data_IF_313798489093
#
_entry.id   IF_313798489093
#
_cell.length_a   1.000
_cell.length_b   1.000
_cell.length_c   1.000
_cell.angle_alpha   90.00
_cell.angle_beta   90.00
_cell.angle_gamma   90.00
#
_symmetry.space_group_name_H-M   'P 1'
#
loop_
_entity.id
_entity.type
_entity.pdbx_description
1 polymer ?
#
# COMPACT_ATOMS: atom_id res chain seq x y z
N UNK A 1 2.17 -2.72 -19.21
CA UNK A 1 1.59 -2.52 -17.59
C UNK A 1 2.08 -3.31 -16.47
N UNK A 2 4.04 -3.94 -16.91
CA UNK A 2 4.58 -4.33 -16.12
C UNK A 2 5.48 -3.22 -15.37
N UNK A 3 5.35 -1.92 -15.02
CA UNK A 3 5.89 -0.99 -14.40
C UNK A 3 4.72 -0.48 -13.36
N UNK A 4 3.49 -0.49 -13.83
CA UNK A 4 1.98 -0.16 -12.87
C UNK A 4 2.00 -1.87 -11.67
N UNK A 5 2.26 -2.91 -12.35
CA UNK A 5 2.39 -3.53 -11.33
C UNK A 5 3.58 -3.79 -10.21
N UNK A 6 4.72 -3.63 -10.92
CA UNK A 6 5.90 -2.98 -9.64
C UNK A 6 5.39 -1.54 -8.73
N UNK A 7 4.78 -0.91 -9.23
CA UNK A 7 4.40 0.35 -8.69
C UNK A 7 3.49 -0.04 -7.40
N UNK A 8 2.45 -1.18 -7.85
CA UNK A 8 1.65 -1.95 -6.28
C UNK A 8 2.32 -2.45 -5.64
N UNK A 9 3.19 -3.69 -6.10
CA UNK A 9 4.10 -4.37 -5.17
C UNK A 9 5.11 -3.30 -4.65
N UNK A 10 5.77 -2.22 -4.83
CA UNK A 10 6.43 -1.47 -3.60
C UNK A 10 5.62 -0.86 -2.67
N UNK A 11 4.15 -0.47 -2.95
CA UNK A 11 3.46 0.17 -2.38
C UNK A 11 2.58 -0.39 -0.86
N UNK A 12 2.71 -2.18 -1.52
CA UNK A 12 2.18 -3.07 -0.50
C UNK A 12 3.84 -3.37 0.34
N UNK A 13 4.89 -3.47 0.20
CA UNK A 13 6.15 -3.37 1.08
C UNK A 13 6.41 -2.46 1.49
N UNK A 14 6.13 -1.50 1.40
CA UNK A 14 6.46 0.00 1.82
C UNK A 14 5.70 0.03 3.27
N UNK A 15 3.91 -0.35 2.84
CA UNK A 15 2.89 -0.32 3.73
C UNK A 15 3.18 -1.73 5.40
N UNK A 16 3.84 -2.38 4.96
CA UNK A 16 4.08 -3.49 5.38
C UNK A 16 5.08 -2.87 6.57
N UNK A 17 6.54 -2.52 5.44
CA UNK A 17 7.25 -1.76 6.57
C UNK A 17 7.45 -0.95 7.48
N UNK A 18 5.94 0.32 7.09
CA UNK A 18 5.44 1.38 7.82
C UNK A 18 4.74 0.64 9.22
N UNK A 19 3.71 -0.62 8.89
CA UNK A 19 3.11 -1.11 9.58
C UNK A 19 4.08 -1.51 11.16
N UNK A 20 5.02 -2.61 10.42
CA UNK A 20 5.92 -3.28 11.17
C UNK A 20 6.99 -2.15 12.18
N UNK A 21 7.28 -1.10 11.41
CA UNK A 21 8.22 0.21 12.36
C UNK A 21 7.60 0.20 13.26
N UNK A 22 6.03 1.18 13.19
CA UNK A 22 5.29 1.34 13.86
C UNK A 22 5.30 0.34 15.19
N UNK A 23 4.49 -0.64 14.56
CA UNK A 23 4.61 -1.50 15.72
C UNK A 23 5.95 -1.66 16.52
N UNK A 24 6.86 -1.63 16.48
CA UNK A 24 8.18 -1.61 16.82
C UNK A 24 8.54 -0.52 17.87
N UNK A 25 7.98 0.47 17.25
CA UNK A 25 8.11 1.53 18.30
C UNK A 25 7.15 1.57 19.56
N UNK A 26 6.44 0.72 19.41
CA UNK A 26 5.54 0.61 20.97
C UNK A 26 6.05 -0.58 21.94
N UNK A 27 7.44 -0.68 21.32
CA UNK A 27 7.69 -2.00 22.69
C UNK A 27 8.98 -1.38 23.27
N UNK A 28 9.55 -0.10 22.97
CA UNK A 28 10.85 0.62 23.92
C UNK A 28 9.76 1.25 24.82
N UNK A 29 10.20 0.80 26.19
CA UNK A 29 9.17 1.98 27.33
C UNK A 29 9.85 2.27 28.19
N UNK A 30 10.14 3.16 27.58
CA UNK A 30 11.48 3.97 29.01
C UNK A 30 11.88 5.62 29.05
N UNK A 31 10.88 6.35 30.12
CA UNK A 31 10.85 7.77 30.18
C UNK A 31 10.95 8.15 31.40
N UNK A 32 11.78 9.48 31.60
CA UNK A 32 11.79 9.57 33.41
C UNK A 32 10.93 10.55 32.97
N UNK A 33 10.64 10.33 34.83
CA UNK A 33 9.40 10.87 35.21
C UNK A 33 8.73 12.12 35.45
N UNK A 34 9.67 13.70 35.10
CA UNK A 34 9.26 15.03 34.62
C UNK A 34 8.83 15.23 33.17
N UNK A 35 9.05 14.23 31.92
CA UNK A 35 8.52 14.83 30.68
C UNK A 35 8.12 13.51 30.25
N UNK A 36 7.53 12.82 30.90
CA UNK A 36 6.93 11.13 30.37
C UNK A 36 5.28 11.56 29.82
N UNK A 37 4.60 12.62 29.83
CA UNK A 37 3.61 12.65 29.36
C UNK A 37 3.77 13.62 27.73
N UNK A 38 4.71 14.01 27.26
CA UNK A 38 4.71 14.83 26.07
C UNK A 38 5.70 13.98 25.60
N UNK A 39 6.49 13.61 26.05
CA UNK A 39 7.25 12.18 25.49
C UNK A 39 6.53 10.98 25.18
N UNK A 40 5.48 10.56 25.78
CA UNK A 40 4.41 9.57 25.70
C UNK A 40 3.53 9.93 24.23
N UNK A 41 3.03 11.32 24.40
CA UNK A 41 2.22 11.79 23.47
C UNK A 41 2.68 11.62 21.81
N UNK A 42 4.21 12.13 21.92
CA UNK A 42 5.12 12.42 20.48
C UNK A 42 5.23 11.18 20.13
N UNK A 43 5.50 10.15 20.74
CA UNK A 43 5.85 8.44 20.51
C UNK A 43 4.28 7.81 20.40
N UNK A 44 3.54 8.60 20.57
CA UNK A 44 2.34 7.59 20.50
C UNK A 44 1.70 8.37 18.88
N UNK A 45 1.54 9.59 18.85
CA UNK A 45 1.34 10.15 17.43
C UNK A 45 1.90 9.69 16.41
N UNK A 46 3.23 9.57 16.67
CA UNK A 46 4.49 8.80 15.62
C UNK A 46 3.94 7.10 15.21
N UNK A 47 3.43 6.85 16.25
CA UNK A 47 3.41 4.92 16.13
C UNK A 47 2.23 5.20 14.96
N UNK A 48 0.98 5.73 15.90
CA UNK A 48 -0.51 5.77 15.07
C UNK A 48 -0.12 6.66 13.48
N UNK A 49 0.52 7.45 13.42
CA UNK A 49 1.23 7.69 11.83
C UNK A 49 1.63 6.63 11.21
N UNK A 50 2.64 6.15 11.26
CA UNK A 50 3.35 4.87 10.57
C UNK A 50 1.84 3.98 10.87
N UNK A 51 1.31 3.69 11.29
CA UNK A 51 0.47 2.67 11.36
C UNK A 51 -0.45 2.95 10.40
N UNK A 52 -1.23 4.44 10.18
CA UNK A 52 -2.61 4.54 9.63
C UNK A 52 -1.70 4.55 8.27
N UNK A 53 -0.50 5.11 8.19
CA UNK A 53 0.08 5.60 6.96
C UNK A 53 0.72 4.46 6.13
N UNK A 54 0.81 3.68 6.96
CA UNK A 54 0.96 1.68 6.34
C UNK A 54 -0.28 1.55 5.36
N UNK A 55 -1.54 1.34 6.19
CA UNK A 55 -2.56 1.08 5.62
C UNK A 55 -2.86 1.69 4.33
N UNK A 56 -2.84 3.33 4.61
CA UNK A 56 -3.03 3.79 3.57
C UNK A 56 -2.18 3.43 2.01
N UNK A 57 -1.41 2.45 2.63
CA UNK A 57 -0.12 2.51 1.56
C UNK A 57 -0.77 0.94 0.79
N UNK A 58 -0.80 -0.10 1.69
CA UNK A 58 -1.65 -0.92 1.57
C UNK A 58 -3.04 -1.10 0.74
N UNK A 59 -4.07 -0.02 1.19
CA UNK A 59 -5.20 0.20 0.36
C UNK A 59 -4.61 1.09 -0.95
N UNK A 60 -3.75 1.80 -1.17
CA UNK A 60 -3.67 2.69 -2.24
C UNK A 60 -2.85 1.21 -3.76
N UNK A 61 -2.11 0.19 -3.09
CA UNK A 61 -1.64 -1.40 -3.43
C UNK A 61 -2.11 -1.77 -3.99
N UNK A 62 -3.25 -2.12 -3.16
CA UNK A 62 -4.71 -2.87 -3.57
C UNK A 62 -5.08 -2.51 -4.65
N UNK A 63 -6.14 -0.89 -4.30
CA UNK A 63 -6.55 -0.11 -5.44
C UNK A 63 -5.95 -0.23 -6.57
N UNK A 64 -4.34 -0.12 -6.56
CA UNK A 64 -3.96 0.03 -8.32
C UNK A 64 -3.74 -1.82 -8.70
N UNK A 65 -3.95 -2.46 -7.84
CA UNK A 65 -3.39 -3.66 -7.99
C UNK A 65 -5.07 -4.47 -9.37
N UNK A 66 -6.49 -3.97 -8.43
CA UNK A 66 -7.37 -4.02 -9.41
C UNK A 66 -7.70 -3.00 -10.47
N UNK A 67 -7.24 -2.26 -10.58
CA UNK A 67 -7.51 -1.07 -11.60
C UNK A 67 -6.54 -1.94 -12.82
N UNK A 68 -5.33 -2.39 -12.72
CA UNK A 68 -4.02 -2.79 -13.28
C UNK A 68 -5.00 -4.40 -14.04
N UNK A 69 -5.70 -4.97 -13.33
CA UNK A 69 -6.12 -6.32 -13.79
C UNK A 69 -7.65 -6.29 -14.07
N UNK A 70 -8.21 -5.11 -13.85
CA UNK A 70 -9.62 -4.48 -14.67
C UNK A 70 -8.65 -3.97 -16.04
N UNK A 71 -7.77 -3.33 -16.42
CA UNK A 71 -7.27 -3.02 -17.50
C UNK A 71 -7.10 -4.03 -18.29
N UNK A 72 -6.78 -5.45 -17.91
CA UNK A 72 -6.02 -6.61 -18.83
C UNK A 72 -7.25 -7.14 -19.12
N UNK A 73 -8.10 -7.02 -18.51
CA UNK A 73 -9.61 -7.88 -18.72
C UNK A 73 -9.92 -7.10 -20.19
N UNK A 74 -10.19 -5.70 -20.15
CA UNK A 74 -10.35 -4.81 -20.85
C UNK A 74 -9.45 -5.02 -22.25
N UNK A 75 -8.20 -5.16 -22.42
CA UNK A 75 -7.32 -5.33 -22.96
C UNK A 75 -7.62 -6.60 -24.12
N UNK A 76 -7.94 -7.52 -23.07
CA UNK A 76 -7.99 -8.73 -23.42
C UNK A 76 -8.99 -8.91 -24.47
N UNK A 77 -9.90 -8.06 -23.91
CA UNK A 77 -11.56 -8.13 -25.08
C UNK A 77 -11.67 -7.62 -25.96
N UNK A 78 -11.13 -6.31 -25.83
CA UNK A 78 -10.60 -5.51 -26.92
C UNK A 78 -9.80 -6.29 -28.07
N UNK A 79 -8.56 -6.94 -27.85
CA UNK A 79 -8.09 -7.55 -28.63
C UNK A 79 -9.07 -8.87 -29.23
N UNK A 80 -9.61 -10.02 -28.55
CA UNK A 80 -10.65 -10.66 -29.05
C UNK A 80 -11.75 -10.43 -29.59
N UNK A 81 -11.98 -8.97 -29.97
CA UNK A 81 -12.89 -8.78 -30.93
C UNK A 81 -11.94 -8.30 -32.26
N UNK A 82 -11.08 -7.87 -31.93
CA UNK A 82 -10.53 -7.16 -33.36
C UNK A 82 -9.83 -8.87 -34.02
N UNK A 83 -9.70 -9.63 -33.68
CA UNK A 83 -9.64 -10.55 -34.10
C UNK A 83 -10.34 -12.05 -34.92
N UNK A 84 -11.81 -11.63 -34.23
CA UNK A 84 -12.70 -12.22 -34.57
C UNK A 84 -13.55 -11.07 -35.83
N UNK A 85 -13.76 -9.80 -36.15
CA UNK A 85 -13.54 -9.41 -37.09
C UNK A 85 -12.83 -9.85 -38.15
N UNK A 86 -11.26 -9.82 -37.60
CA UNK A 86 -10.18 -10.74 -38.89
C UNK A 86 -10.80 -11.71 -39.53
N UNK A 87 -11.48 -12.58 -39.03
CA UNK A 87 -12.20 -14.18 -39.48
C UNK A 87 -13.10 -14.16 -40.01
N UNK A 88 -13.85 -13.10 -40.07
CA UNK A 88 -15.00 -12.80 -40.54
C UNK A 88 -15.16 -12.28 -41.90
N UNK A 89 -13.88 -11.69 -42.52
CA UNK A 89 -13.71 -11.41 -43.76
C UNK A 89 -12.47 -12.07 -44.74
#
# INVERSE_FOLDING_TARGET
MASLRWISVIAHVLGLVFIFYGWTQSWDFSAHTSEYESILIARTVRTYAFIIGGFILLFVGVSLKLVCDYLRTLENEVLSLDNDERKSI
#
